data_IF_042450900339
#
_entry.id   IF_042450900339
#
_cell.length_a   1.000
_cell.length_b   1.000
_cell.length_c   1.000
_cell.angle_alpha   90.00
_cell.angle_beta   90.00
_cell.angle_gamma   90.00
#
_symmetry.space_group_name_H-M   'P 1'
#
loop_
_entity.id
_entity.type
_entity.pdbx_description
1 polymer ?
#
# COMPACT_ATOMS: atom_id res chain seq x y z
N UNK A 1 -23.29 -25.97 39.76
CA UNK A 1 -23.60 -25.69 38.08
C UNK A 1 -23.55 -24.33 37.84
N UNK A 2 -22.36 -24.23 37.09
CA UNK A 2 -21.29 -23.40 35.92
C UNK A 2 -20.16 -23.73 36.08
N UNK A 3 -20.28 -24.35 34.71
CA UNK A 3 -18.46 -25.06 34.00
C UNK A 3 -19.01 -25.35 32.21
N UNK A 4 -20.20 -24.47 32.08
CA UNK A 4 -20.08 -24.75 30.45
C UNK A 4 -19.63 -23.55 29.35
N UNK A 5 -19.23 -22.59 29.98
CA UNK A 5 -18.76 -21.11 29.18
C UNK A 5 -17.43 -21.04 28.79
N UNK A 6 -16.45 -21.43 29.28
CA UNK A 6 -15.10 -21.27 29.09
C UNK A 6 -14.32 -22.88 27.87
N UNK A 7 -14.84 -23.84 27.28
CA UNK A 7 -14.18 -24.53 26.60
C UNK A 7 -14.81 -24.46 25.25
N UNK A 8 -15.78 -23.46 24.80
CA UNK A 8 -16.42 -23.51 23.85
C UNK A 8 -15.33 -22.23 23.03
N UNK A 9 -14.78 -21.20 23.74
CA UNK A 9 -14.06 -19.92 23.34
C UNK A 9 -13.02 -19.75 22.62
N UNK A 10 -12.59 -21.24 24.07
CA UNK A 10 -11.25 -21.57 23.92
C UNK A 10 -11.09 -22.20 22.78
N UNK A 11 -11.60 -22.96 21.83
CA UNK A 11 -11.84 -24.09 21.22
C UNK A 11 -11.45 -22.66 19.61
N UNK A 12 -12.66 -21.93 19.95
CA UNK A 12 -12.71 -21.31 18.32
C UNK A 12 -11.92 -20.47 18.43
N UNK A 13 -11.05 -20.05 19.15
CA UNK A 13 -10.07 -19.14 19.47
C UNK A 13 -8.53 -19.78 19.09
N UNK A 14 -8.44 -21.19 19.50
CA UNK A 14 -7.65 -21.91 18.40
C UNK A 14 -7.61 -22.34 17.72
N UNK A 15 -9.08 -22.27 16.94
CA UNK A 15 -9.18 -22.69 15.43
C UNK A 15 -8.63 -21.43 15.11
N UNK A 16 -9.29 -20.19 14.92
CA UNK A 16 -9.20 -19.21 14.37
C UNK A 16 -7.60 -18.80 14.28
N UNK A 17 -6.91 -19.23 15.30
CA UNK A 17 -5.55 -18.81 15.47
C UNK A 17 -5.09 -20.13 14.30
N UNK A 18 -5.19 -21.43 14.32
CA UNK A 18 -4.98 -22.12 13.97
C UNK A 18 -4.97 -21.92 12.04
N UNK A 19 -6.03 -21.61 11.73
CA UNK A 19 -6.99 -20.96 10.25
C UNK A 19 -5.57 -19.77 9.92
N UNK A 20 -5.64 -18.56 10.79
CA UNK A 20 -4.69 -17.48 10.53
C UNK A 20 -3.37 -18.27 9.44
N UNK A 21 -3.02 -18.76 10.93
CA UNK A 21 -0.79 -19.64 10.67
C UNK A 21 -1.34 -19.83 9.75
N UNK A 22 -2.30 -21.04 9.14
CA UNK A 22 -2.21 -21.36 7.70
C UNK A 22 -2.15 -20.33 6.66
N UNK A 23 -2.67 -19.26 6.74
CA UNK A 23 -3.27 -18.51 6.17
C UNK A 23 -1.84 -17.80 5.93
N UNK A 24 -1.25 -17.25 6.48
CA UNK A 24 0.03 -16.40 6.95
C UNK A 24 1.29 -17.16 6.20
N UNK A 25 1.79 -18.64 6.58
CA UNK A 25 2.54 -19.91 6.07
C UNK A 25 2.06 -20.01 3.98
N UNK A 26 0.73 -19.74 3.79
CA UNK A 26 0.66 -19.69 2.46
C UNK A 26 1.31 -18.40 1.85
N UNK A 27 1.04 -17.40 2.64
CA UNK A 27 1.97 -16.03 1.98
C UNK A 27 3.07 -16.14 1.77
N UNK A 28 4.02 -16.92 3.10
CA UNK A 28 5.02 -16.26 2.50
C UNK A 28 5.67 -17.65 1.71
N UNK A 29 4.81 -19.04 1.74
CA UNK A 29 5.65 -19.61 0.43
C UNK A 29 5.22 -19.26 -0.62
N UNK A 30 4.27 -18.45 -0.98
CA UNK A 30 3.84 -17.72 -2.27
C UNK A 30 5.17 -16.68 -2.46
N UNK A 31 5.53 -15.88 -1.34
CA UNK A 31 6.67 -14.85 -1.90
C UNK A 31 8.02 -15.78 -2.00
N UNK A 32 8.45 -16.88 -1.27
CA UNK A 32 9.28 -17.36 -1.96
C UNK A 32 9.20 -17.91 -3.35
N UNK A 33 8.11 -18.43 -3.64
CA UNK A 33 7.68 -19.04 -4.50
C UNK A 33 7.83 -17.98 -5.83
N UNK A 34 7.42 -16.80 -5.63
CA UNK A 34 7.43 -15.74 -6.01
C UNK A 34 9.09 -15.05 -6.46
N UNK A 35 9.61 -14.97 -5.75
CA UNK A 35 10.82 -14.66 -5.67
C UNK A 35 11.79 -15.44 -6.58
N UNK A 36 11.67 -16.78 -6.14
CA UNK A 36 12.53 -17.72 -6.75
C UNK A 36 12.46 -18.59 -8.58
N UNK A 37 10.71 -18.24 -9.13
CA UNK A 37 10.62 -18.32 -10.14
C UNK A 37 9.32 -17.29 -10.46
N UNK A 38 9.60 -15.82 -11.14
CA UNK A 38 8.73 -15.26 -11.26
C UNK A 38 8.17 -15.44 -12.35
N UNK A 39 8.48 -16.09 -13.14
CA UNK A 39 7.93 -16.62 -14.80
C UNK A 39 6.36 -17.53 -14.33
N UNK A 40 6.67 -17.89 -13.25
CA UNK A 40 5.51 -19.13 -13.06
C UNK A 40 4.55 -18.57 -11.94
N UNK A 41 4.83 -17.64 -11.09
CA UNK A 41 4.22 -17.10 -9.53
C UNK A 41 4.58 -15.43 -9.97
N UNK A 42 3.87 -14.72 -10.73
CA UNK A 42 4.12 -13.09 -10.50
C UNK A 42 4.53 -13.09 -9.18
N UNK A 43 5.37 -11.13 -9.75
CA UNK A 43 6.14 -10.81 -8.67
C UNK A 43 5.33 -9.46 -8.56
N UNK A 44 5.81 -8.43 -8.10
CA UNK A 44 5.66 -6.73 -8.25
C UNK A 44 6.53 -6.48 -8.77
N UNK A 45 6.42 -5.55 -9.91
CA UNK A 45 7.03 -4.73 -11.06
C UNK A 45 7.95 -3.92 -10.00
N UNK A 46 7.04 -3.51 -9.27
CA UNK A 46 8.16 -2.67 -8.57
C UNK A 46 7.65 -2.51 -7.07
N UNK A 47 8.43 -2.41 -6.52
CA UNK A 47 8.00 -2.16 -4.72
C UNK A 47 8.56 -0.74 -4.40
N UNK A 48 7.71 0.37 -4.26
CA UNK A 48 8.47 1.90 -3.77
C UNK A 48 7.89 2.18 -2.18
N UNK A 49 8.94 3.13 -1.45
CA UNK A 49 8.76 3.15 -0.21
C UNK A 49 8.88 4.53 0.28
N UNK A 50 7.68 5.15 0.57
CA UNK A 50 7.97 6.65 1.17
C UNK A 50 8.59 6.63 2.12
N UNK A 51 9.24 8.03 2.17
CA UNK A 51 10.26 8.14 3.23
C UNK A 51 10.11 9.60 3.92
N UNK A 52 10.32 10.06 5.51
CA UNK A 52 10.35 11.64 5.52
C UNK A 52 11.32 12.31 4.81
N UNK A 53 12.28 11.41 5.01
CA UNK A 53 13.81 12.69 4.39
C UNK A 53 14.37 11.96 3.59
N UNK A 54 15.44 12.65 2.40
CA UNK A 54 16.24 12.15 1.98
C UNK A 54 17.08 10.97 2.88
N UNK A 55 17.78 11.67 3.49
CA UNK A 55 18.24 10.75 4.57
C UNK A 55 18.05 9.45 4.77
N UNK A 56 16.60 9.19 5.10
CA UNK A 56 16.13 8.46 5.54
C UNK A 56 15.57 7.37 4.22
N UNK A 57 15.51 7.69 3.02
CA UNK A 57 15.55 7.26 2.04
C UNK A 57 16.94 6.49 1.32
N UNK A 58 17.67 7.22 1.81
CA UNK A 58 19.15 6.40 1.75
C UNK A 58 19.20 5.52 2.35
N UNK A 59 18.76 5.41 3.78
CA UNK A 59 19.18 4.32 4.51
C UNK A 59 18.01 2.79 4.13
N UNK A 60 16.71 3.34 3.30
CA UNK A 60 15.59 2.39 2.70
C UNK A 60 16.16 1.97 1.43
N UNK A 61 16.78 2.65 0.93
CA UNK A 61 17.28 2.16 -0.28
C UNK A 61 18.22 0.90 0.20
N UNK A 62 19.29 1.29 0.81
CA UNK A 62 20.20 0.00 1.29
C UNK A 62 19.45 -1.51 1.97
N UNK A 63 18.86 -0.86 2.79
CA UNK A 63 17.31 -2.02 2.94
C UNK A 63 16.78 -2.87 2.18
N UNK A 64 16.28 -2.01 0.84
CA UNK A 64 15.93 -2.76 -0.13
C UNK A 64 16.52 -3.52 -1.02
N UNK A 65 18.18 -2.62 -1.39
CA UNK A 65 19.28 -3.51 -1.93
C UNK A 65 19.51 -4.93 -1.62
N UNK A 66 19.36 -4.73 0.20
CA UNK A 66 19.82 -6.09 1.06
C UNK A 66 18.90 -6.87 0.85
N UNK A 67 17.42 -6.66 0.65
CA UNK A 67 16.57 -7.73 1.02
C UNK A 67 16.38 -8.40 -0.76
N UNK A 68 17.04 -7.46 -2.12
CA UNK A 68 17.15 -8.16 -3.20
C UNK A 68 18.79 -8.78 -3.00
N UNK A 69 19.68 -8.94 -2.42
CA UNK A 69 20.43 -9.50 -2.74
C UNK A 69 20.60 -10.90 -1.90
N UNK A 70 19.67 -10.73 -0.74
CA UNK A 70 19.36 -11.93 0.25
C UNK A 70 18.09 -12.90 -0.59
N UNK A 71 17.82 -12.30 -1.65
CA UNK A 71 16.53 -13.24 -2.03
C UNK A 71 15.50 -13.12 -1.95
N UNK A 72 14.88 -11.91 -0.92
CA UNK A 72 13.96 -11.79 -0.58
C UNK A 72 12.60 -10.60 -1.83
N UNK A 73 13.48 -10.05 -2.48
CA UNK A 73 12.69 -9.43 -3.46
C UNK A 73 13.69 -10.18 -4.80
N UNK A 74 12.97 -10.22 -5.27
CA UNK A 74 13.35 -10.67 -7.16
C UNK A 74 13.90 -9.82 -7.57
N UNK A 75 15.03 -10.09 -8.05
CA UNK A 75 16.15 -9.15 -8.99
C UNK A 75 15.40 -8.55 -9.98
N UNK A 76 14.20 -9.24 -10.93
CA UNK A 76 13.39 -8.54 -11.75
C UNK A 76 12.48 -7.40 -11.27
N UNK A 77 12.42 -7.46 -9.62
CA UNK A 77 11.47 -6.51 -9.59
C UNK A 77 12.66 -4.66 -9.28
N UNK A 78 12.28 -3.80 -9.42
CA UNK A 78 12.39 -2.74 -9.15
C UNK A 78 11.95 -1.98 -7.83
N UNK A 79 12.94 -1.78 -7.04
CA UNK A 79 13.03 -1.04 -5.83
C UNK A 79 13.27 0.05 -5.85
N UNK A 80 12.41 1.18 -5.04
CA UNK A 80 12.78 2.75 -4.77
C UNK A 80 12.46 3.34 -3.77
N UNK A 81 13.37 3.49 -3.12
CA UNK A 81 12.58 4.59 -1.72
C UNK A 81 12.53 6.42 -2.14
N UNK A 82 11.47 6.70 -1.80
CA UNK A 82 11.06 8.34 -2.47
C UNK A 82 10.82 9.13 -1.31
N UNK A 83 11.72 10.07 -1.10
CA UNK A 83 11.91 10.45 0.30
C UNK A 83 10.68 11.99 0.03
N UNK A 84 9.88 12.65 0.76
CA UNK A 84 9.07 13.74 0.68
C UNK A 84 10.32 14.75 0.54
N UNK A 85 9.82 15.48 -0.53
CA UNK A 85 10.59 16.44 -0.86
C UNK A 85 10.83 17.73 -0.17
N UNK A 86 12.47 18.10 -0.69
CA UNK A 86 12.70 19.01 0.84
C UNK A 86 12.67 18.54 1.97
N UNK A 87 12.35 17.28 2.58
CA UNK A 87 12.19 16.78 3.82
C UNK A 87 11.13 17.41 4.28
N UNK A 88 10.18 17.93 3.48
CA UNK A 88 8.99 18.17 4.26
C UNK A 88 7.80 17.23 4.06
N UNK A 89 7.00 17.08 5.35
CA UNK A 89 5.98 16.40 5.02
C UNK A 89 4.68 16.94 4.09
N UNK A 90 4.49 16.33 3.43
CA UNK A 90 3.36 16.48 2.14
C UNK A 90 2.04 15.66 2.54
N UNK A 91 1.65 14.90 3.14
CA UNK A 91 0.75 14.24 3.80
C UNK A 91 0.82 12.68 2.57
N UNK A 92 0.29 11.72 2.54
CA UNK A 92 0.15 10.37 2.05
C UNK A 92 -0.52 10.40 0.89
N UNK A 93 -1.18 11.11 0.20
CA UNK A 93 -2.04 11.30 -0.84
C UNK A 93 -0.82 12.11 -1.70
N UNK A 94 -0.10 13.22 -1.29
CA UNK A 94 0.90 13.80 -2.07
C UNK A 94 2.00 12.68 -2.15
N UNK A 95 2.52 12.77 -1.25
CA UNK A 95 3.75 11.13 -1.22
C UNK A 95 3.46 10.19 -2.14
N UNK A 96 1.87 9.72 -2.03
CA UNK A 96 1.74 8.67 -3.08
C UNK A 96 2.06 9.17 -5.07
N UNK A 97 1.28 10.61 -5.15
CA UNK A 97 1.32 10.98 -6.14
C UNK A 97 3.46 11.18 -6.14
N UNK A 98 3.68 11.98 -5.85
CA UNK A 98 5.18 12.27 -5.55
C UNK A 98 6.49 10.57 -6.31
N UNK A 99 5.61 9.14 -5.58
CA UNK A 99 6.38 8.00 -5.07
C UNK A 99 6.14 7.60 -6.90
N UNK A 100 4.67 7.98 -7.74
CA UNK A 100 4.19 7.71 -8.44
C UNK A 100 5.05 8.53 -9.63
N UNK A 101 5.32 9.45 -9.63
CA UNK A 101 6.22 10.46 -10.72
C UNK A 101 7.21 9.93 -10.69
N UNK A 102 8.42 9.58 -9.15
CA UNK A 102 9.24 9.06 -9.39
C UNK A 102 9.95 7.76 -9.77
N UNK A 103 8.91 6.62 -10.02
CA UNK A 103 9.04 5.23 -10.14
C UNK A 103 8.16 5.92 -11.82
N UNK A 104 7.80 6.64 -12.02
CA UNK A 104 7.73 6.91 -13.66
C UNK A 104 8.83 7.71 -14.31
N UNK A 105 9.52 8.20 -13.97
CA UNK A 105 10.78 8.74 -13.91
C UNK A 105 11.93 8.09 -14.19
N UNK A 106 12.29 6.59 -13.57
CA UNK A 106 13.22 5.91 -13.21
C UNK A 106 12.36 4.93 -14.46
N UNK A 107 11.62 4.42 -14.65
CA UNK A 107 11.46 3.88 -16.02
C UNK A 107 12.07 4.31 -17.12
N UNK A 108 11.40 5.67 -17.58
CA UNK A 108 11.70 6.76 -18.62
C UNK A 108 13.19 6.89 -18.62
N UNK A 109 14.12 6.94 -17.73
CA UNK A 109 15.35 7.16 -17.54
C UNK A 109 16.01 5.88 -17.86
N UNK A 110 15.22 4.72 -17.21
CA UNK A 110 16.13 3.18 -17.95
C UNK A 110 15.66 2.90 -19.15
N UNK A 111 15.08 3.61 -20.02
CA UNK A 111 14.62 3.42 -21.65
C UNK A 111 15.62 4.05 -21.91
N UNK A 112 15.93 5.08 -21.83
CA UNK A 112 16.72 6.21 -22.49
C UNK A 112 18.11 5.59 -22.50
N UNK A 113 18.55 5.25 -21.39
CA UNK A 113 20.06 4.56 -21.17
C UNK A 113 19.91 3.51 -22.27
N UNK A 114 18.60 2.21 -22.19
CA UNK A 114 18.57 1.39 -23.43
C UNK A 114 18.84 1.29 -24.93
N UNK A 115 18.29 2.94 -24.92
CA UNK A 115 18.32 3.07 -26.20
C UNK A 115 19.84 3.81 -26.94
N UNK A 116 20.08 4.40 -25.65
CA UNK A 116 21.39 5.39 -26.08
C UNK A 116 22.72 3.86 -26.07
N UNK A 117 22.64 2.91 -26.11
CA UNK A 117 23.42 1.77 -26.48
C UNK A 117 22.78 1.42 -27.68
N UNK A 118 22.60 1.56 -28.05
CA UNK A 118 21.66 1.06 -29.83
C UNK A 118 21.86 2.59 -31.09
N UNK A 119 22.86 3.48 -30.70
CA UNK A 119 23.65 4.35 -31.35
C UNK A 119 22.43 5.17 -32.78
N UNK A 120 21.33 5.58 -31.75
CA UNK A 120 20.75 6.55 -32.47
C UNK A 120 20.57 7.87 -31.39
N UNK A 121 21.15 9.35 -31.55
CA UNK A 121 20.43 10.52 -31.18
C UNK A 121 19.14 10.81 -31.51
N UNK A 122 18.46 10.73 -30.92
CA UNK A 122 17.22 11.23 -30.81
C UNK A 122 17.10 12.45 -30.00
N UNK A 123 17.54 13.17 -30.97
CA UNK A 123 17.39 15.05 -29.99
C UNK A 123 15.94 15.14 -29.34
N UNK A 124 15.78 15.46 -27.98
CA UNK A 124 14.83 16.03 -27.64
C UNK A 124 14.09 17.23 -28.17
N UNK A 125 13.15 16.90 -28.99
CA UNK A 125 12.04 17.82 -29.71
C UNK A 125 11.01 18.34 -28.47
N UNK A 126 11.15 20.20 -28.24
CA UNK A 126 10.24 20.57 -27.19
C UNK A 126 8.74 20.40 -27.66
N UNK A 127 8.74 19.38 -27.95
CA UNK A 127 7.15 18.87 -27.99
C UNK A 127 6.43 19.16 -26.75
N UNK A 128 5.66 19.70 -26.52
CA UNK A 128 4.43 20.16 -25.24
C UNK A 128 4.42 19.30 -24.07
N UNK A 129 4.22 20.07 -22.45
CA UNK A 129 4.30 19.36 -21.68
C UNK A 129 3.62 17.57 -21.46
N UNK A 130 2.34 18.14 -22.01
CA UNK A 130 1.04 16.93 -22.08
C UNK A 130 1.58 15.54 -22.98
N UNK A 131 2.63 15.59 -23.88
CA UNK A 131 3.45 14.67 -24.50
C UNK A 131 4.10 13.87 -23.93
N UNK A 132 5.02 14.31 -23.02
CA UNK A 132 5.46 13.83 -21.81
C UNK A 132 5.20 13.10 -21.08
N UNK A 133 4.11 13.81 -20.61
CA UNK A 133 3.36 13.13 -19.16
C UNK A 133 2.53 11.59 -19.81
N UNK A 134 1.72 11.91 -20.98
CA UNK A 134 1.43 10.66 -21.90
C UNK A 134 1.76 9.39 -21.88
N UNK A 135 3.48 9.87 -22.58
CA UNK A 135 4.47 8.85 -22.71
C UNK A 135 4.68 8.03 -21.47
N UNK A 136 4.97 8.81 -20.15
CA UNK A 136 5.56 8.11 -18.90
C UNK A 136 4.66 7.38 -17.75
N UNK A 137 3.08 7.96 -18.41
CA UNK A 137 1.94 7.04 -18.08
C UNK A 137 1.44 5.60 -18.91
N UNK A 138 2.23 5.84 -19.94
CA UNK A 138 2.11 4.65 -20.47
C UNK A 138 3.03 3.71 -20.30
N UNK A 139 4.56 3.98 -19.43
CA UNK A 139 5.37 2.82 -19.12
C UNK A 139 5.05 2.23 -17.93
N UNK A 140 4.05 3.01 -16.82
CA UNK A 140 3.74 2.21 -15.71
C UNK A 140 2.14 1.56 -16.00
N UNK A 141 1.48 2.15 -16.62
CA UNK A 141 -0.25 1.61 -16.99
C UNK A 141 -0.37 0.01 -16.63
N UNK A 142 0.63 -0.73 -17.30
CA UNK A 142 0.16 -1.90 -17.02
C UNK A 142 1.41 -2.98 -16.37
N UNK A 143 1.60 -1.93 -14.86
CA UNK A 143 2.84 -1.91 -13.87
C UNK A 143 1.99 -2.62 -12.58
N UNK A 144 2.48 -3.34 -12.03
CA UNK A 144 1.62 -3.78 -10.75
C UNK A 144 2.52 -3.52 -9.38
N UNK A 145 2.37 -2.70 -9.20
CA UNK A 145 3.59 -1.32 -7.76
C UNK A 145 2.67 -1.38 -6.83
N UNK A 146 3.63 -2.26 -5.42
CA UNK A 146 3.52 -2.00 -4.53
C UNK A 146 4.09 -0.75 -3.55
N UNK A 147 3.23 0.05 -3.26
CA UNK A 147 3.20 1.14 -2.04
C UNK A 147 3.45 0.85 -0.80
N UNK A 148 5.00 1.10 -0.05
CA UNK A 148 4.65 1.47 1.57
C UNK A 148 4.58 2.63 1.70
N UNK A 149 3.92 3.09 2.63
CA UNK A 149 3.93 4.05 3.29
C UNK A 149 4.60 3.86 4.31
N UNK A 150 5.96 4.73 4.36
CA UNK A 150 7.38 4.72 5.48
C UNK A 150 7.53 5.96 6.18
N UNK A 151 7.08 6.92 5.76
CA UNK A 151 7.43 8.44 5.83
C UNK A 151 6.95 9.29 7.23
N UNK A 152 6.41 8.40 8.20
CA UNK A 152 5.38 8.65 9.16
C UNK A 152 6.36 8.51 10.63
N UNK A 153 6.39 9.91 11.24
CA UNK A 153 7.40 9.84 12.65
C UNK A 153 6.56 8.72 13.26
N UNK A 154 7.83 8.10 13.92
CA UNK A 154 7.56 7.19 15.14
C UNK A 154 7.67 8.00 17.07
N UNK A 155 5.98 8.72 16.35
CA UNK A 155 6.32 9.24 18.28
C UNK A 155 6.20 8.35 19.37
N UNK A 156 5.62 7.76 19.08
CA UNK A 156 5.49 6.15 20.04
C UNK A 156 6.76 5.14 20.27
N UNK A 157 7.70 5.37 19.00
CA UNK A 157 8.75 4.46 19.32
C UNK A 157 10.18 5.49 18.60
N UNK A 158 10.50 6.33 18.85
CA UNK A 158 11.15 7.17 18.80
C UNK A 158 12.52 6.29 18.27
N UNK A 159 13.10 5.29 19.02
CA UNK A 159 14.40 4.54 18.47
C UNK A 159 14.02 4.07 16.92
N UNK A 160 12.89 3.52 16.45
CA UNK A 160 12.85 2.75 15.38
C UNK A 160 12.62 4.38 14.05
N UNK A 161 12.75 5.33 14.77
CA UNK A 161 13.05 6.34 13.67
C UNK A 161 14.15 6.23 12.40
N UNK A 162 14.91 6.42 12.76
CA UNK A 162 16.35 5.99 12.03
C UNK A 162 16.33 5.05 10.68
N UNK A 163 15.89 3.47 11.47
CA UNK A 163 15.72 2.44 10.40
C UNK A 163 14.24 2.50 9.76
N UNK A 164 13.39 3.07 10.05
CA UNK A 164 12.07 2.88 10.11
C UNK A 164 11.39 1.76 10.47
N UNK A 165 10.02 2.21 11.07
CA UNK A 165 9.19 0.85 11.89
C UNK A 165 8.93 -0.75 10.76
N UNK A 166 8.91 -0.09 9.14
CA UNK A 166 8.89 -1.43 8.20
C UNK A 166 9.97 -2.02 8.79
N UNK A 167 11.27 -1.82 8.95
CA UNK A 167 11.98 -2.60 8.99
C UNK A 167 12.41 -2.78 10.50
N UNK A 168 11.32 -2.95 11.39
CA UNK A 168 11.79 -3.61 12.69
C UNK A 168 11.82 -5.34 13.09
N UNK A 169 12.12 -5.79 13.20
CA UNK A 169 12.08 -7.30 13.59
C UNK A 169 10.94 -7.40 14.08
N UNK A 170 10.49 -8.63 13.22
CA UNK A 170 9.06 -9.14 13.57
C UNK A 170 9.55 -11.07 13.58
N UNK A 171 9.45 -11.39 14.77
CA UNK A 171 9.94 -12.41 15.39
C UNK A 171 8.66 -13.71 15.03
N UNK A 172 7.45 -12.69 14.25
CA UNK A 172 6.59 -14.07 14.00
C UNK A 172 6.81 -15.29 12.74
N UNK A 173 6.82 -16.39 13.01
CA UNK A 173 7.41 -17.35 12.15
C UNK A 173 8.54 -18.13 12.36
N UNK A 174 9.37 -17.10 13.12
CA UNK A 174 10.82 -17.29 13.69
C UNK A 174 11.31 -18.68 13.68
N UNK A 175 9.95 -19.68 14.29
CA UNK A 175 10.57 -20.51 14.82
C UNK A 175 10.25 -21.83 13.51
N UNK A 176 9.95 -21.40 12.03
CA UNK A 176 9.74 -22.03 10.71
C UNK A 176 11.19 -22.09 10.18
N UNK A 177 12.14 -21.04 10.87
CA UNK A 177 13.24 -20.99 10.14
C UNK A 177 14.54 -20.62 11.30
N UNK A 178 14.57 -22.01 12.67
CA UNK A 178 15.36 -20.82 13.42
C UNK A 178 16.54 -20.56 13.45
N UNK A 179 17.41 -21.22 12.52
CA UNK A 179 18.84 -20.58 11.65
C UNK A 179 18.57 -19.03 10.82
N UNK A 180 17.54 -18.80 10.20
CA UNK A 180 17.25 -18.03 9.32
C UNK A 180 17.48 -16.21 10.51
N UNK A 181 17.70 -15.35 9.49
CA UNK A 181 17.58 -14.16 9.94
C UNK A 181 16.13 -13.78 10.36
N UNK A 182 15.75 -13.07 11.16
CA UNK A 182 14.76 -12.78 11.76
C UNK A 182 13.85 -12.03 11.07
N UNK A 183 12.14 -12.52 10.62
CA UNK A 183 11.98 -11.81 9.66
C UNK A 183 11.12 -10.58 9.91
N UNK A 184 11.62 -9.63 9.02
CA UNK A 184 11.31 -7.85 9.37
C UNK A 184 9.48 -7.63 9.19
N UNK A 185 9.02 -6.18 9.98
CA UNK A 185 7.85 -6.21 9.03
C UNK A 185 7.39 -6.30 8.12
N UNK A 186 8.56 -5.70 7.34
CA UNK A 186 8.53 -5.34 5.48
C UNK A 186 8.46 -7.17 4.93
N UNK A 187 9.27 -7.92 5.13
CA UNK A 187 9.58 -9.52 5.07
C UNK A 187 7.33 -9.63 4.90
N UNK A 188 6.86 -9.28 6.39
CA UNK A 188 5.73 -9.83 6.36
C UNK A 188 4.59 -9.17 5.59
N UNK A 189 4.78 -7.94 5.22
CA UNK A 189 4.00 -7.39 4.16
C UNK A 189 4.06 -7.56 3.06
N UNK A 190 5.68 -8.04 2.24
CA UNK A 190 5.73 -8.73 1.31
C UNK A 190 4.86 -9.72 1.10
N UNK A 191 5.03 -10.62 2.43
CA UNK A 191 4.48 -11.79 1.94
C UNK A 191 2.91 -12.05 1.62
N UNK A 192 1.96 -10.82 2.48
CA UNK A 192 0.74 -10.65 2.42
C UNK A 192 0.76 -10.14 0.84
N UNK A 193 1.46 -8.94 0.69
CA UNK A 193 1.28 -8.52 -0.78
C UNK A 193 1.40 -9.57 -2.03
N UNK A 194 2.07 -10.77 -1.75
CA UNK A 194 2.28 -11.37 -2.83
C UNK A 194 0.84 -12.01 -3.27
N UNK A 195 -0.01 -12.20 -2.59
CA UNK A 195 -1.11 -12.94 -2.20
C UNK A 195 -1.89 -11.91 -3.42
N UNK A 196 -1.96 -10.76 -2.63
CA UNK A 196 -2.55 -9.37 -3.03
C UNK A 196 -2.83 -9.49 -4.61
N UNK A 197 -1.11 -9.50 -5.17
CA UNK A 197 -1.23 -9.45 -6.31
C UNK A 197 -1.80 -10.09 -7.51
N UNK A 198 -2.61 -11.23 -7.19
CA UNK A 198 -3.57 -12.38 -7.78
C UNK A 198 -4.63 -11.33 -8.18
N UNK A 199 -5.09 -10.39 -7.16
CA UNK A 199 -6.67 -9.59 -7.50
C UNK A 199 -6.36 -8.53 -8.89
N UNK A 200 -5.22 -7.98 -9.31
CA UNK A 200 -4.84 -7.37 -10.36
C UNK A 200 -5.46 -8.25 -11.57
N UNK A 201 -5.32 -9.28 -11.73
CA UNK A 201 -5.20 -10.38 -13.25
C UNK A 201 -3.81 -9.74 -14.19
N UNK A 202 -4.57 -9.28 -15.30
CA UNK A 202 -3.60 -8.85 -16.22
C UNK A 202 -3.25 -7.32 -16.35
N UNK A 203 -4.34 -6.97 -15.10
CA UNK A 203 -4.65 -5.09 -15.08
C UNK A 203 -3.54 -4.41 -14.42
N UNK A 204 -2.45 -3.01 -14.98
CA UNK A 204 -2.10 -2.80 -13.71
C UNK A 204 -3.06 -2.09 -13.06
N UNK A 205 -1.97 -2.14 -11.30
CA UNK A 205 -2.53 -1.04 -10.68
C UNK A 205 -1.51 -1.11 -9.65
N UNK A 206 -2.19 -0.14 -8.17
CA UNK A 206 -1.50 0.18 -7.34
C UNK A 206 -1.75 -0.92 -6.14
N UNK A 207 -1.05 -1.32 -5.15
CA UNK A 207 -1.52 -1.88 -3.68
C UNK A 207 -0.85 -0.94 -2.87
N UNK A 208 -1.88 -0.28 -2.03
CA UNK A 208 -0.71 0.66 -0.52
C UNK A 208 -1.33 -0.01 0.34
N UNK A 209 -0.28 -0.06 1.05
CA UNK A 209 -0.09 -0.62 2.75
C UNK A 209 0.82 0.50 3.22
N UNK A 210 0.63 0.64 4.89
CA UNK A 210 1.29 1.13 5.78
C UNK A 210 2.74 0.38 6.20
N UNK A 211 3.74 1.08 6.34
CA UNK A 211 5.10 0.48 6.51
C UNK A 211 4.90 0.38 8.67
N UNK A 212 3.64 0.43 9.25
CA UNK A 212 3.63 0.24 10.63
C UNK A 212 2.84 -0.19 11.18
N UNK A 213 1.93 -0.90 10.34
CA UNK A 213 0.69 -1.99 10.84
C UNK A 213 1.18 -3.13 10.18
N UNK A 214 0.69 -4.58 10.78
CA UNK A 214 0.90 -6.15 10.80
C UNK A 214 -0.32 -6.41 10.61
N UNK A 215 -0.48 -6.41 9.06
CA UNK A 215 -1.49 -7.12 7.97
C UNK A 215 -1.99 -8.50 8.22
N UNK A 216 -3.07 -9.11 8.98
CA UNK A 216 -3.04 -10.06 9.16
C UNK A 216 -4.49 -11.02 8.81
N UNK A 217 -4.48 -10.97 7.06
CA UNK A 217 -5.87 -11.61 6.50
C UNK A 217 -5.50 -12.58 4.90
N UNK A 218 -6.61 -12.96 4.62
CA UNK A 218 -6.55 -13.85 3.27
C UNK A 218 -6.43 -12.68 2.21
N UNK A 219 -5.21 -12.45 2.02
CA UNK A 219 -4.89 -11.43 0.64
C UNK A 219 -5.49 -12.36 -0.94
N UNK A 220 -5.16 -13.76 -0.75
CA UNK A 220 -5.74 -14.59 -2.02
C UNK A 220 -7.22 -14.57 -2.42
N UNK A 221 -8.04 -14.58 -1.08
CA UNK A 221 -9.25 -14.15 -1.75
C UNK A 221 -10.02 -12.91 -2.08
N UNK A 222 -8.62 -11.86 -1.74
CA UNK A 222 -8.93 -10.74 -2.24
C UNK A 222 -9.84 -10.36 -3.87
N UNK A 223 -10.85 -10.24 -3.77
CA UNK A 223 -11.51 -9.76 -5.43
C UNK A 223 -11.75 -8.31 -5.49
N UNK A 224 -11.06 -7.48 -5.93
CA UNK A 224 -10.99 -6.28 -6.80
C UNK A 224 -12.18 -5.87 -7.80
N UNK A 225 -12.96 -4.73 -7.63
CA UNK A 225 -13.92 -4.33 -8.83
C UNK A 225 -13.07 -3.94 -9.90
N UNK A 226 -13.35 -3.77 -10.99
CA UNK A 226 -12.76 -3.66 -12.34
C UNK A 226 -12.53 -1.96 -12.32
N UNK A 227 -11.54 -1.16 -12.83
CA UNK A 227 -11.54 0.20 -13.12
C UNK A 227 -12.14 0.97 -11.63
N UNK A 228 -11.38 0.81 -10.90
CA UNK A 228 -11.73 1.30 -9.52
C UNK A 228 -11.15 1.62 -8.32
N UNK A 229 -10.82 2.33 -7.46
CA UNK A 229 -10.46 2.42 -6.16
C UNK A 229 -10.59 1.41 -4.97
N UNK A 230 -10.22 0.83 -3.70
CA UNK A 230 -10.92 0.29 -3.21
C UNK A 230 -10.23 0.26 -1.69
N UNK A 231 -10.78 0.52 -0.70
CA UNK A 231 -10.31 0.27 1.02
C UNK A 231 -10.65 -0.80 1.38
N UNK A 232 -9.69 -1.14 1.96
CA UNK A 232 -9.63 -2.91 2.78
C UNK A 232 -10.21 -2.31 4.20
N UNK A 233 -11.44 -2.60 4.50
CA UNK A 233 -11.56 -2.02 5.82
C UNK A 233 -11.82 -3.36 7.11
N UNK A 234 -12.13 -3.07 8.28
CA UNK A 234 -12.05 -3.88 9.17
C UNK A 234 -13.07 -3.34 10.02
N UNK A 235 -14.24 -4.23 10.54
CA UNK A 235 -15.05 -3.66 11.31
C UNK A 235 -14.66 -3.92 12.87
N UNK A 236 -14.87 -2.66 13.81
CA UNK A 236 -14.03 -2.56 15.27
C UNK A 236 -15.31 -1.91 15.95
N UNK A 237 -15.16 -2.16 17.44
CA UNK A 237 -16.12 -1.46 18.34
C UNK A 237 -15.66 -0.33 18.06
N UNK A 238 -16.90 0.52 18.94
CA UNK A 238 -16.79 1.97 19.26
C UNK A 238 -15.64 2.87 19.79
N UNK A 239 -14.63 1.85 21.20
CA UNK A 239 -13.84 2.65 21.76
C UNK A 239 -12.65 3.07 20.94
N UNK A 240 -12.59 1.99 20.13
CA UNK A 240 -11.08 2.15 19.00
C UNK A 240 -11.32 3.06 18.05
N UNK A 241 -12.61 3.14 17.04
CA UNK A 241 -12.83 3.96 16.39
C UNK A 241 -12.46 5.26 16.99
N UNK A 242 -12.62 6.22 18.08
CA UNK A 242 -12.40 7.03 18.31
C UNK A 242 -11.01 7.72 18.30
N UNK A 243 -10.01 6.45 18.32
CA UNK A 243 -8.43 6.90 18.17
C UNK A 243 -8.24 6.68 16.78
N UNK A 244 -9.20 6.36 15.67
CA UNK A 244 -8.95 5.68 14.37
C UNK A 244 -9.59 6.78 13.51
N UNK A 245 -9.22 6.08 12.39
CA UNK A 245 -10.20 6.33 10.75
C UNK A 245 -11.09 5.39 10.54
N UNK A 246 -12.51 6.00 10.44
CA UNK A 246 -13.58 5.54 10.31
C UNK A 246 -13.89 6.00 8.68
N UNK A 247 -14.33 4.67 8.15
CA UNK A 247 -15.05 4.99 6.64
C UNK A 247 -16.26 4.45 7.22
N UNK A 248 -16.98 5.73 6.18
CA UNK A 248 -18.72 5.27 6.20
C UNK A 248 -19.32 4.73 5.05
N UNK A 249 -19.52 3.43 4.55
CA UNK A 249 -19.86 3.15 4.06
C UNK A 249 -21.50 3.36 2.63
N UNK A 250 -21.87 3.52 2.15
CA UNK A 250 -22.98 4.03 1.79
C UNK A 250 -23.86 2.87 2.10
N UNK A 251 -25.26 3.04 2.34
CA UNK A 251 -26.42 1.69 2.15
C UNK A 251 -26.77 1.41 0.99
N UNK A 252 -26.29 2.05 0.08
CA UNK A 252 -26.79 1.58 -1.77
C UNK A 252 -26.08 0.25 -2.24
N UNK A 253 -26.31 -0.71 -1.66
CA UNK A 253 -25.62 -1.90 -1.88
C UNK A 253 -26.53 -3.37 -1.99
N UNK A 254 -26.20 -3.58 -3.48
CA UNK A 254 -27.00 -4.96 -3.45
C UNK A 254 -26.42 -6.06 -2.62
N UNK A 255 -26.76 -6.79 -1.68
CA UNK A 255 -26.23 -7.81 -0.99
C UNK A 255 -26.19 -9.11 -1.80
N UNK A 256 -25.34 -9.45 -2.54
CA UNK A 256 -24.60 -10.80 -3.23
C UNK A 256 -23.67 -11.18 -2.12
N UNK A 257 -23.93 -12.69 -1.62
CA UNK A 257 -23.37 -12.87 -0.50
C UNK A 257 -21.44 -13.45 -0.86
N UNK A 258 -21.20 -12.69 -1.75
CA UNK A 258 -19.55 -13.26 -1.94
C UNK A 258 -18.65 -12.34 -1.51
N UNK A 259 -18.65 -11.15 -1.69
CA UNK A 259 -17.81 -10.05 -0.95
C UNK A 259 -18.37 -8.71 -1.03
N UNK A 260 -19.05 -7.94 -0.16
CA UNK A 260 -19.83 -6.86 0.24
C UNK A 260 -18.78 -5.79 0.21
N UNK A 261 -18.59 -5.43 -1.57
CA UNK A 261 -17.77 -4.16 -2.10
C UNK A 261 -19.53 -2.86 -1.57
N UNK A 262 -19.11 -1.64 -0.96
CA UNK A 262 -19.71 -0.73 -1.22
C UNK A 262 -19.31 0.53 -1.29
N UNK A 263 -20.18 1.23 -2.07
CA UNK A 263 -19.19 2.43 -2.56
C UNK A 263 -18.82 3.81 -1.09
N UNK A 264 -18.00 4.26 -1.05
CA UNK A 264 -17.13 4.59 0.30
C UNK A 264 -18.06 6.33 -0.07
N UNK A 265 -18.81 6.82 1.35
CA UNK A 265 -19.46 7.86 1.10
C UNK A 265 -18.35 8.69 1.96
N UNK A 266 -18.02 8.76 3.22
CA UNK A 266 -16.79 9.42 4.01
C UNK A 266 -16.15 8.49 4.57
N UNK A 267 -14.98 9.75 5.05
CA UNK A 267 -13.93 8.91 6.08
C UNK A 267 -14.35 10.38 7.41
N UNK A 268 -14.26 9.50 8.22
CA UNK A 268 -13.91 10.57 9.93
C UNK A 268 -12.84 9.92 10.36
N UNK A 269 -11.81 11.36 10.98
CA UNK A 269 -10.87 11.17 11.33
C UNK A 269 -11.32 11.29 12.65
N UNK A 270 -10.54 10.48 13.73
CA UNK A 270 -10.87 10.14 14.93
C UNK A 270 -12.17 10.56 15.58
N UNK A 271 -13.46 9.99 15.33
CA UNK A 271 -14.15 11.16 15.29
C UNK A 271 -15.05 10.31 16.61
N UNK A 272 -16.02 11.21 17.34
CA UNK A 272 -16.84 11.05 18.53
C UNK A 272 -18.04 10.24 17.88
N UNK A 273 -18.57 9.75 19.26
CA UNK A 273 -20.00 8.57 19.18
C UNK A 273 -20.77 9.72 18.44
N UNK A 274 -21.11 11.29 18.89
CA UNK A 274 -22.41 11.58 18.40
C UNK A 274 -22.12 11.95 16.86
N UNK A 275 -20.71 11.90 16.49
CA UNK A 275 -20.04 11.90 14.70
C UNK A 275 -20.36 10.77 14.34
N UNK A 276 -20.27 9.90 14.82
CA UNK A 276 -20.32 8.36 13.80
C UNK A 276 -21.87 8.26 14.11
N UNK A 277 -22.76 8.55 14.85
CA UNK A 277 -24.36 8.29 14.62
C UNK A 277 -24.86 9.03 13.35
N UNK A 278 -24.36 10.15 13.70
CA UNK A 278 -24.80 11.76 12.91
C UNK A 278 -24.79 11.42 11.72
N UNK A 279 -23.33 10.73 11.13
CA UNK A 279 -22.87 10.59 9.67
C UNK A 279 -23.39 8.88 9.03
N UNK A 280 -23.77 8.28 10.70
CA UNK A 280 -24.39 6.89 10.02
C UNK A 280 -23.19 6.18 9.64
N UNK A 281 -22.29 6.22 10.80
CA UNK A 281 -20.94 5.19 10.41
C UNK A 281 -21.10 3.64 11.47
N UNK A 282 -22.08 3.69 12.34
CA UNK A 282 -22.49 2.26 12.76
C UNK A 282 -23.17 1.20 12.16
N UNK A 283 -22.75 0.32 11.61
CA UNK A 283 -22.89 -0.48 11.13
C UNK A 283 -24.37 -1.29 11.83
N UNK A 284 -25.28 -2.19 11.43
CA UNK A 284 -26.30 -3.14 12.50
C UNK A 284 -25.81 -4.08 13.53
N UNK A 285 -24.55 -4.37 13.37
CA UNK A 285 -23.68 -4.95 14.63
C UNK A 285 -23.67 -4.18 15.38
N UNK A 286 -23.14 -2.56 15.13
CA UNK A 286 -23.26 -1.80 16.23
C UNK A 286 -21.60 -1.80 16.02
N UNK A 287 -20.99 -2.10 15.14
CA UNK A 287 -19.37 -2.22 14.81
C UNK A 287 -19.06 -0.35 13.84
N UNK A 288 -18.06 -0.11 13.65
CA UNK A 288 -18.01 1.17 13.00
C UNK A 288 -16.80 0.05 11.40
N UNK A 289 -16.60 0.69 10.55
CA UNK A 289 -15.63 0.43 9.62
C UNK A 289 -14.01 1.00 9.85
N UNK A 290 -12.97 0.30 10.53
CA UNK A 290 -11.94 0.94 10.44
C UNK A 290 -10.99 1.02 8.97
N UNK A 291 -10.59 2.15 8.93
CA UNK A 291 -9.69 2.37 8.03
C UNK A 291 -8.64 1.70 8.19
N UNK A 292 -8.16 0.98 7.38
CA UNK A 292 -6.50 0.14 7.50
C UNK A 292 -5.37 0.97 6.56
N UNK A 293 -5.71 1.64 6.15
CA UNK A 293 -4.41 2.46 4.88
C UNK A 293 -4.15 1.33 3.86
N UNK A 294 -4.80 0.59 3.62
CA UNK A 294 -4.95 -0.57 2.68
C UNK A 294 -5.67 -0.44 1.71
N UNK A 295 -4.81 0.55 0.09
CA UNK A 295 -5.80 1.04 -0.57
C UNK A 295 -5.25 0.05 -1.90
N UNK A 296 -6.05 -0.11 -2.65
CA UNK A 296 -5.81 -0.76 -4.06
C UNK A 296 -6.66 0.12 -5.20
N UNK A 297 -5.46 -0.06 -6.37
CA UNK A 297 -6.18 1.07 -7.34
C UNK A 297 -6.00 -0.03 -8.74
N UNK A 298 -6.72 -0.06 -9.58
CA UNK A 298 -6.85 -1.35 -10.57
C UNK A 298 -7.62 -0.49 -11.98
N UNK A 299 -6.87 -0.92 -12.92
CA UNK A 299 -7.27 -0.50 -14.36
C UNK A 299 -7.04 0.65 -14.60
N UNK A 300 -8.89 1.58 -15.51
CA UNK A 300 -9.02 2.63 -15.75
C UNK A 300 -8.50 3.91 -14.23
N UNK A 301 -8.60 3.36 -13.14
CA UNK A 301 -8.35 4.01 -11.87
C UNK A 301 -7.19 4.28 -11.68
N UNK A 302 -6.29 3.56 -12.07
CA UNK A 302 -4.89 3.23 -12.21
C UNK A 302 -4.46 4.26 -13.14
N UNK A 303 -4.70 3.99 -14.36
CA UNK A 303 -4.49 5.01 -15.44
C UNK A 303 -4.52 6.54 -15.08
N UNK A 304 -5.56 6.90 -14.63
CA UNK A 304 -6.29 8.42 -14.14
C UNK A 304 -5.46 8.78 -12.83
N UNK A 305 -4.99 7.47 -12.07
CA UNK A 305 -4.07 8.14 -10.74
C UNK A 305 -2.88 8.51 -11.59
N UNK A 306 -2.27 7.78 -12.27
CA UNK A 306 -0.89 7.79 -13.26
C UNK A 306 -1.11 8.86 -13.33
N UNK A 307 -2.03 9.40 -14.53
CA UNK A 307 -1.92 10.85 -15.02
C UNK A 307 -2.18 11.89 -14.26
N UNK A 308 -2.82 12.06 -13.06
CA UNK A 308 -2.78 13.25 -12.03
C UNK A 308 -1.60 13.36 -11.14
N UNK A 309 -0.32 12.32 -10.92
CA UNK A 309 0.74 12.23 -10.45
C UNK A 309 1.97 12.79 -11.67
N UNK A 310 1.76 12.44 -12.74
CA UNK A 310 2.55 13.46 -13.79
C UNK A 310 2.01 14.65 -13.80
N UNK A 311 0.84 15.34 -13.26
CA UNK A 311 0.86 16.43 -13.30
C UNK A 311 0.58 17.19 -11.79
N UNK A 312 0.96 16.37 -11.28
CA UNK A 312 0.89 16.75 -9.96
C UNK A 312 2.33 17.73 -9.30
N UNK A 313 3.28 17.77 -10.24
CA UNK A 313 4.26 19.18 -9.98
C UNK A 313 4.14 20.13 -8.81
N UNK A 314 3.31 21.11 -10.11
CA UNK A 314 3.09 22.06 -9.34
C UNK A 314 1.92 22.07 -8.16
N UNK A 315 1.57 21.33 -7.85
CA UNK A 315 -0.11 20.70 -6.08
C UNK A 315 1.84 20.39 -5.53
N UNK A 316 2.80 19.65 -5.78
CA UNK A 316 3.67 19.17 -4.47
C UNK A 316 4.53 20.73 -4.47
N UNK A 317 5.13 21.45 -5.31
CA UNK A 317 6.08 22.67 -5.08
C UNK A 317 5.15 23.76 -4.45
N UNK A 318 3.47 23.69 -4.37
CA UNK A 318 2.97 24.51 -3.57
C UNK A 318 3.16 24.00 -1.82
N UNK A 319 2.37 22.44 -1.84
CA UNK A 319 2.36 22.00 -0.46
C UNK A 319 3.62 22.25 -0.09
N UNK A 320 4.91 21.90 -0.71
CA UNK A 320 6.72 22.33 0.05
C UNK A 320 6.74 23.66 0.81
N UNK A 321 6.18 24.62 -0.64
CA UNK A 321 6.51 26.04 -0.39
C UNK A 321 5.00 26.36 0.93
N UNK A 322 4.15 26.26 0.99
CA UNK A 322 3.56 26.47 1.86
C UNK A 322 3.45 25.55 3.55
N UNK A 323 4.06 24.40 3.48
CA UNK A 323 4.45 23.72 5.18
C UNK A 323 3.47 23.02 5.04
N UNK A 324 2.22 22.96 4.06
CA UNK A 324 0.88 22.30 4.59
C UNK A 324 1.27 20.71 3.70
N UNK A 325 0.33 20.59 4.72
CA UNK A 325 0.10 18.48 4.35
C UNK A 325 -1.49 18.46 3.24
N UNK A 326 -1.19 18.15 2.09
CA UNK A 326 -2.22 17.52 1.56
C UNK A 326 -3.22 16.92 2.31
N UNK A 327 -4.52 17.18 2.66
CA UNK A 327 -5.74 16.43 3.45
C UNK A 327 -6.76 16.17 2.51
N UNK A 328 -7.20 16.93 1.56
CA UNK A 328 -8.36 17.25 0.52
C UNK A 328 -7.82 17.31 -0.72
N UNK A 329 -7.30 16.36 -1.75
CA UNK A 329 -7.33 16.84 -3.13
C UNK A 329 -8.33 16.61 -3.84
N UNK A 330 -9.79 17.17 -4.19
CA UNK A 330 -10.61 17.21 -4.76
C UNK A 330 -10.57 18.09 -6.06
N UNK A 331 -10.44 16.85 -7.21
CA UNK A 331 -11.43 17.41 -8.35
C UNK A 331 -11.96 16.11 -9.05
N UNK A 332 -12.97 15.96 -9.76
CA UNK A 332 -13.78 15.45 -9.99
C UNK A 332 -13.67 14.17 -10.46
N UNK A 333 -12.33 13.32 -10.14
CA UNK A 333 -12.82 11.95 -9.94
C UNK A 333 -12.70 11.46 -8.40
N UNK A 334 -13.40 10.60 -8.24
CA UNK A 334 -13.73 9.70 -6.87
C UNK A 334 -12.77 9.38 -6.14
N UNK A 335 -11.22 9.99 -6.27
CA UNK A 335 -10.47 9.63 -5.29
C UNK A 335 -10.20 10.59 -3.97
N UNK A 336 -9.97 9.95 -2.87
CA UNK A 336 -9.58 10.16 -1.62
C UNK A 336 -8.41 9.49 -1.65
N UNK A 337 -7.31 10.07 -1.95
CA UNK A 337 -5.94 9.66 -1.29
C UNK A 337 -5.68 10.25 -0.24
N UNK A 338 -5.71 9.71 0.77
CA UNK A 338 -5.44 10.23 2.42
C UNK A 338 -3.61 10.73 1.93
#
# INVERSE_FOLDING_TARGET
MKKLGYSSTTKIMKKQRLELEGVLRKSWYRLRLSVRCPSRVPTWDAIVLTAASPEQAALYEWQLKRAVRLGRISDSTVTLAVPDPEGHRIGSGAATLNAILALANHYNASQVANNCSDGCYVVPDESSENEVSTSMVNLIRKKHILLLHAGGDSKRVPWANPMGKVFLPLPYLADDDPDGPVPLLFDHILAIASCARQAYNNEGGLFIMTGDVVPCFDASAMVLPEDTSCIITVPITLDIASNHGVIVASKTGNSDEICSVSPVANLLQKPNMEELTRQHAVLDDGRTLLDTGIICVRGKAWEDLAMLSCMSQPIISQLVKTKKEARNIRKSYSFILY
#
